data_IF_993065654670
#
_entry.id   IF_993065654670
#
_cell.length_a   1.000
_cell.length_b   1.000
_cell.length_c   1.000
_cell.angle_alpha   90.00
_cell.angle_beta   90.00
_cell.angle_gamma   90.00
#
_symmetry.space_group_name_H-M   'P 1'
#
loop_
_entity.id
_entity.type
_entity.pdbx_description
1 polymer ?
#
# COMPACT_ATOMS: atom_id res chain seq x y z
N UNK A 1 39.60 71.71 -13.48
CA UNK A 1 39.64 70.69 -12.63
C UNK A 1 38.35 70.33 -11.70
N UNK A 2 37.27 69.40 -12.28
CA UNK A 2 36.27 69.34 -11.14
C UNK A 2 35.62 67.71 -11.33
N UNK A 3 36.47 66.72 -11.02
CA UNK A 3 35.58 65.53 -10.80
C UNK A 3 35.63 64.90 -9.89
N UNK A 4 34.48 65.08 -9.32
CA UNK A 4 33.89 64.45 -8.24
C UNK A 4 32.67 63.76 -8.54
N UNK A 5 32.97 62.11 -8.20
CA UNK A 5 31.28 61.58 -7.96
C UNK A 5 31.90 59.77 -8.15
N UNK A 6 32.44 59.85 -7.57
CA UNK A 6 32.78 58.14 -7.75
C UNK A 6 31.51 57.39 -7.25
N UNK A 7 30.53 57.16 -8.20
CA UNK A 7 29.35 56.65 -8.22
C UNK A 7 29.24 55.36 -7.61
N UNK A 8 28.72 55.28 -6.32
CA UNK A 8 28.01 53.65 -5.67
C UNK A 8 27.41 52.56 -6.33
N UNK A 9 27.96 52.35 -7.15
CA UNK A 9 27.69 51.54 -8.19
C UNK A 9 27.93 49.43 -8.07
N UNK A 10 28.83 49.32 -7.07
CA UNK A 10 29.18 48.09 -6.53
C UNK A 10 27.99 47.66 -5.52
N UNK A 11 27.46 48.31 -4.65
CA UNK A 11 26.21 47.90 -4.02
C UNK A 11 25.26 47.24 -3.95
N UNK A 12 24.62 48.06 -5.50
CA UNK A 12 23.28 47.64 -5.73
C UNK A 12 23.57 46.53 -6.96
N UNK A 13 24.61 46.14 -7.68
CA UNK A 13 24.85 44.86 -8.22
C UNK A 13 25.38 43.40 -6.87
N UNK A 14 25.88 44.00 -6.04
CA UNK A 14 25.58 42.92 -4.77
C UNK A 14 23.98 42.54 -4.47
N UNK A 15 23.56 43.42 -4.26
CA UNK A 15 21.89 43.55 -3.73
C UNK A 15 21.25 42.46 -4.60
N UNK A 16 21.16 42.82 -5.91
CA UNK A 16 20.22 42.25 -7.19
C UNK A 16 20.82 40.69 -7.31
N UNK A 17 22.20 40.28 -6.88
CA UNK A 17 22.82 39.27 -7.05
C UNK A 17 22.03 38.31 -5.70
N UNK A 18 22.03 38.76 -4.92
CA UNK A 18 21.72 38.26 -3.71
C UNK A 18 20.33 37.93 -3.50
N UNK A 19 19.40 38.67 -3.83
CA UNK A 19 18.04 38.52 -4.25
C UNK A 19 17.77 37.60 -5.28
N UNK A 20 18.51 37.37 -6.51
CA UNK A 20 18.63 36.38 -7.18
C UNK A 20 18.71 34.75 -6.74
N UNK A 21 19.82 34.78 -5.68
CA UNK A 21 20.17 33.75 -4.97
C UNK A 21 18.91 33.17 -3.89
N UNK A 22 18.60 34.22 -3.09
CA UNK A 22 17.51 33.97 -2.21
C UNK A 22 16.38 33.43 -2.84
N UNK A 23 15.78 34.07 -4.23
CA UNK A 23 14.34 33.62 -4.97
C UNK A 23 14.88 32.22 -5.54
N UNK A 24 16.19 32.32 -5.92
CA UNK A 24 16.19 30.21 -6.40
C UNK A 24 16.23 29.53 -5.63
N UNK A 25 17.19 30.00 -4.44
CA UNK A 25 16.83 29.15 -3.29
C UNK A 25 15.74 29.02 -2.49
N UNK A 26 14.83 29.81 -2.59
CA UNK A 26 13.63 29.36 -1.96
C UNK A 26 12.94 28.82 -3.20
N UNK A 27 12.50 28.93 -4.29
CA UNK A 27 12.47 27.58 -5.69
C UNK A 27 12.76 26.73 -5.71
N UNK A 28 13.96 26.26 -5.29
CA UNK A 28 15.09 25.22 -5.07
C UNK A 28 14.29 24.33 -3.70
N UNK A 29 13.97 24.97 -2.60
CA UNK A 29 13.06 24.30 -1.11
C UNK A 29 12.13 24.33 -1.51
N UNK A 30 10.93 24.79 -2.15
CA UNK A 30 9.76 24.31 -2.41
C UNK A 30 9.79 22.99 -3.59
N UNK A 31 10.86 23.25 -4.56
CA UNK A 31 11.13 21.97 -5.51
C UNK A 31 11.22 21.09 -4.71
N UNK A 32 12.30 20.65 -4.15
CA UNK A 32 13.11 19.34 -3.37
C UNK A 32 11.88 18.82 -1.95
N UNK A 33 11.22 19.83 -1.76
CA UNK A 33 9.87 19.54 -0.77
C UNK A 33 9.20 19.11 -1.04
N UNK A 34 8.71 19.07 -2.74
CA UNK A 34 7.44 19.13 -3.16
C UNK A 34 7.72 17.12 -3.79
N UNK A 35 9.44 17.28 -3.99
CA UNK A 35 9.54 16.20 -4.40
C UNK A 35 9.32 14.60 -3.43
N UNK A 36 10.17 15.56 -2.36
CA UNK A 36 10.17 14.11 -1.16
C UNK A 36 8.79 14.02 -0.61
N UNK A 37 7.80 14.87 -0.52
CA UNK A 37 6.13 14.55 -0.50
C UNK A 37 5.48 13.62 -1.78
N UNK A 38 5.82 14.25 -2.88
CA UNK A 38 5.62 12.93 -3.98
C UNK A 38 5.76 11.58 -3.65
N UNK A 39 6.98 11.44 -3.93
CA UNK A 39 7.85 10.08 -3.45
C UNK A 39 7.56 9.35 -2.27
N UNK A 40 7.29 10.23 -0.90
CA UNK A 40 6.39 9.68 0.15
C UNK A 40 4.78 9.44 0.05
N UNK A 41 4.25 9.80 -0.92
CA UNK A 41 2.89 9.71 -1.12
C UNK A 41 3.14 8.44 -2.24
N UNK A 42 4.08 8.23 -3.37
CA UNK A 42 4.03 7.07 -4.16
C UNK A 42 4.43 5.68 -3.71
N UNK A 43 5.46 5.91 -2.81
CA UNK A 43 5.46 4.92 -1.94
C UNK A 43 4.36 4.05 -1.21
N UNK A 44 3.54 5.10 -0.79
CA UNK A 44 2.14 4.55 0.13
C UNK A 44 0.73 4.04 -1.06
N UNK A 45 1.34 5.30 -2.01
CA UNK A 45 -0.07 4.56 -3.11
C UNK A 45 0.69 3.12 -3.95
N UNK A 46 1.95 2.75 -4.14
CA UNK A 46 2.68 1.48 -4.60
C UNK A 46 2.49 0.23 -3.30
N UNK A 47 2.31 0.64 -1.96
CA UNK A 47 1.85 -0.45 -1.02
C UNK A 47 0.27 -0.57 -0.94
N UNK A 48 -0.18 0.47 -1.46
CA UNK A 48 -2.32 0.10 -1.23
C UNK A 48 -2.18 -0.62 -2.34
N UNK A 49 -1.68 -0.45 -3.48
CA UNK A 49 -1.95 -1.01 -4.87
C UNK A 49 -1.54 -2.52 -4.69
N UNK A 50 -0.15 -2.84 -4.48
CA UNK A 50 0.10 -4.41 -4.18
C UNK A 50 -0.93 -5.07 -3.41
N UNK A 51 -1.24 -4.52 -1.49
CA UNK A 51 -2.27 -4.81 -1.13
C UNK A 51 -3.66 -5.08 -1.14
N UNK A 52 -4.08 -4.20 -2.57
CA UNK A 52 -5.40 -4.46 -2.86
C UNK A 52 -5.07 -5.92 -4.16
N UNK A 53 -4.35 -5.90 -4.29
CA UNK A 53 -3.69 -7.13 -5.51
C UNK A 53 -3.72 -8.34 -5.33
N UNK A 54 -2.74 -8.56 -3.91
CA UNK A 54 -2.68 -9.32 -3.01
C UNK A 54 -4.03 -10.21 -2.39
N UNK A 55 -4.80 -8.99 -2.09
CA UNK A 55 -6.03 -9.13 -1.04
C UNK A 55 -7.10 -9.42 -2.41
N UNK A 56 -6.90 -9.48 -3.22
CA UNK A 56 -7.98 -9.97 -4.56
C UNK A 56 -7.61 -11.08 -5.16
N UNK A 57 -6.44 -11.28 -5.07
CA UNK A 57 -6.00 -12.63 -5.95
C UNK A 57 -6.53 -13.80 -4.82
N UNK A 58 -5.82 -13.76 -3.41
CA UNK A 58 -6.58 -14.59 -2.51
C UNK A 58 -7.83 -14.18 -2.53
N UNK A 59 -8.79 -13.55 -3.06
CA UNK A 59 -10.27 -13.40 -2.30
C UNK A 59 -10.77 -14.48 -3.36
N UNK A 60 -10.29 -14.09 -4.66
CA UNK A 60 -10.66 -14.52 -5.83
C UNK A 60 -10.17 -15.95 -5.90
N UNK A 61 -9.22 -16.59 -5.97
CA UNK A 61 -8.32 -18.13 -5.36
C UNK A 61 -9.49 -18.50 -4.65
N UNK A 62 -9.78 -17.87 -3.24
CA UNK A 62 -10.69 -18.30 -2.22
C UNK A 62 -12.15 -18.72 -2.75
N UNK A 63 -12.73 -17.72 -3.72
CA UNK A 63 -13.88 -18.13 -4.21
C UNK A 63 -13.64 -19.37 -5.03
N UNK A 64 -12.86 -19.51 -5.95
CA UNK A 64 -12.77 -20.33 -7.08
C UNK A 64 -12.51 -21.68 -6.15
N UNK A 65 -11.84 -21.82 -5.05
CA UNK A 65 -11.81 -23.13 -4.12
C UNK A 65 -13.05 -23.35 -3.07
N UNK A 66 -14.05 -22.70 -3.12
CA UNK A 66 -15.70 -22.87 -3.16
C UNK A 66 -15.10 -21.96 -0.88
N UNK A 67 -14.71 -21.56 -0.96
CA UNK A 67 -13.38 -21.38 0.46
C UNK A 67 -12.46 -22.03 1.55
N UNK A 68 -11.99 -23.17 0.39
CA UNK A 68 -11.01 -23.95 0.88
C UNK A 68 -9.90 -23.29 1.09
N UNK A 69 -9.58 -22.72 1.85
CA UNK A 69 -8.09 -22.08 2.43
C UNK A 69 -6.96 -23.11 2.30
N UNK A 70 -7.25 -24.09 2.53
CA UNK A 70 -5.80 -25.05 2.46
C UNK A 70 -5.52 -25.20 1.03
N UNK A 71 -6.34 -25.47 -0.15
CA UNK A 71 -6.57 -24.94 -1.33
C UNK A 71 -5.84 -24.06 -1.78
N UNK A 72 -5.95 -23.07 -1.16
CA UNK A 72 -5.36 -22.08 -1.33
C UNK A 72 -3.88 -21.55 -1.11
N UNK A 73 -3.86 -22.11 0.01
CA UNK A 73 -2.25 -22.02 0.47
C UNK A 73 -1.38 -22.99 -0.11
N UNK A 74 -2.04 -24.17 -1.01
CA UNK A 74 -0.93 -25.38 -1.20
C UNK A 74 -0.69 -24.27 -3.00
N UNK A 75 -1.48 -23.34 -3.39
CA UNK A 75 -1.40 -22.65 -4.85
C UNK A 75 -0.64 -22.00 -4.30
N UNK A 76 -1.14 -20.81 -3.66
CA UNK A 76 -0.37 -19.70 -3.13
C UNK A 76 0.40 -19.36 -2.31
N UNK A 77 1.33 -20.14 -1.11
CA UNK A 77 1.35 -20.06 -0.14
C UNK A 77 0.74 -19.84 0.97
N UNK A 78 1.78 -19.78 2.02
CA UNK A 78 0.62 -19.21 3.55
C UNK A 78 0.54 -20.58 4.23
N UNK A 79 0.03 -19.75 5.72
CA UNK A 79 -0.11 -20.81 6.54
C UNK A 79 -1.98 -20.69 6.79
N UNK A 80 -2.31 -21.85 6.95
CA UNK A 80 -3.75 -22.13 7.69
C UNK A 80 -3.88 -22.48 9.01
N UNK A 81 -4.64 -21.81 9.87
CA UNK A 81 -4.73 -21.97 10.75
C UNK A 81 -6.74 -21.44 11.57
N UNK A 82 -7.35 -22.36 12.37
CA UNK A 82 -8.29 -22.44 12.79
C UNK A 82 -9.17 -21.90 11.88
N UNK A 83 -9.06 -22.09 10.14
CA UNK A 83 -9.98 -21.86 9.43
C UNK A 83 -9.71 -20.37 8.84
N UNK A 84 -8.31 -20.20 9.24
CA UNK A 84 -8.32 -18.80 8.86
C UNK A 84 -6.80 -19.21 7.89
N UNK A 85 -6.53 -18.25 6.64
CA UNK A 85 -5.55 -18.02 6.10
C UNK A 85 -4.37 -17.22 6.63
N UNK A 86 -3.07 -16.96 6.35
CA UNK A 86 -2.21 -15.84 6.68
C UNK A 86 -1.09 -16.33 6.08
N UNK A 87 -0.73 -15.08 5.31
CA UNK A 87 0.64 -14.83 4.72
C UNK A 87 1.58 -13.40 4.65
N UNK A 88 2.38 -13.91 5.01
CA UNK A 88 3.29 -12.46 5.74
C UNK A 88 4.11 -12.20 4.04
N UNK A 89 4.10 -11.58 4.32
CA UNK A 89 5.22 -10.38 3.47
C UNK A 89 5.97 -9.56 4.16
N UNK A 90 7.58 -9.22 3.42
CA UNK A 90 8.44 -8.57 3.57
C UNK A 90 8.53 -7.24 3.25
N UNK A 91 8.91 -5.97 3.53
CA UNK A 91 9.02 -4.49 2.82
C UNK A 91 9.02 -4.76 1.52
N UNK A 92 9.57 -5.53 0.88
CA UNK A 92 9.77 -6.00 -0.70
C UNK A 92 8.60 -6.44 -1.69
N UNK A 93 7.41 -6.98 -0.59
CA UNK A 93 6.03 -7.36 -0.98
C UNK A 93 6.70 -9.23 -1.18
N UNK A 94 7.83 -9.17 -0.93
CA UNK A 94 8.28 -10.76 -1.13
C UNK A 94 7.42 -12.25 0.01
N UNK A 95 7.13 -12.98 -0.42
CA UNK A 95 6.39 -13.92 0.10
C UNK A 95 7.64 -14.44 1.40
N UNK A 96 7.66 -13.97 3.07
CA UNK A 96 8.30 -15.21 4.02
C UNK A 96 7.71 -15.79 4.45
N UNK A 97 8.13 -16.89 5.37
CA UNK A 97 7.73 -17.86 5.97
C UNK A 97 8.14 -17.22 7.75
N UNK A 98 9.23 -15.92 7.73
CA UNK A 98 9.92 -15.87 9.21
C UNK A 98 8.77 -14.52 9.58
N UNK A 99 8.20 -14.55 10.55
CA UNK A 99 7.31 -13.63 10.87
C UNK A 99 8.22 -12.28 11.39
N UNK A 100 9.41 -12.47 11.96
CA UNK A 100 9.73 -11.13 12.38
C UNK A 100 10.55 -10.40 11.47
N UNK A 101 10.25 -11.10 9.95
CA UNK A 101 10.80 -10.51 8.84
C UNK A 101 9.20 -10.08 8.17
N UNK A 102 8.44 -10.12 8.52
CA UNK A 102 6.67 -9.69 7.88
C UNK A 102 6.79 -8.18 8.32
N UNK A 103 6.95 -7.26 7.38
CA UNK A 103 6.24 -6.03 7.11
C UNK A 103 4.75 -6.06 6.91
N UNK A 104 3.80 -7.01 6.34
CA UNK A 104 2.53 -7.11 5.91
C UNK A 104 2.31 -8.54 6.13
N UNK A 105 1.31 -8.54 6.60
CA UNK A 105 0.38 -9.59 6.85
C UNK A 105 -1.51 -9.35 6.11
N UNK A 106 -1.16 -10.61 4.97
CA UNK A 106 -2.51 -10.73 5.10
C UNK A 106 -3.15 -12.10 4.94
N UNK A 107 -4.35 -11.66 5.71
CA UNK A 107 -5.53 -12.66 6.37
C UNK A 107 -6.33 -12.74 5.75
N UNK A 108 -6.84 -14.17 5.48
CA UNK A 108 -8.24 -14.63 4.70
C UNK A 108 -9.41 -15.55 6.03
N UNK A 109 -10.75 -15.12 5.82
CA UNK A 109 -11.45 -15.75 6.88
C UNK A 109 -12.58 -15.82 6.17
N UNK A 110 -13.40 -17.26 6.51
CA UNK A 110 -14.95 -17.43 5.26
C UNK A 110 -15.87 -17.32 6.95
N UNK A 111 -16.78 -16.50 6.87
CA UNK A 111 -18.23 -16.42 7.31
C UNK A 111 -19.55 -16.68 6.86
N UNK A 112 -19.98 -17.91 7.03
CA UNK A 112 -21.27 -18.64 6.66
C UNK A 112 -22.38 -18.43 7.52
N UNK A 113 -23.03 -17.74 6.92
CA UNK A 113 -24.41 -17.45 7.29
C UNK A 113 -25.39 -17.77 6.32
N UNK A 114 -26.39 -19.38 6.62
CA UNK A 114 -27.49 -19.90 5.96
C UNK A 114 -26.87 -20.56 4.69
N UNK A 115 -27.48 -20.23 3.86
CA UNK A 115 -26.92 -20.57 2.05
C UNK A 115 -26.00 -19.44 1.82
N UNK A 116 -25.41 -18.42 2.07
CA UNK A 116 -24.58 -17.44 2.19
C UNK A 116 -22.80 -17.41 2.26
N UNK A 117 -21.71 -17.87 2.12
CA UNK A 117 -20.30 -17.56 2.68
C UNK A 117 -20.03 -16.39 1.99
N UNK A 118 -19.38 -15.58 3.31
CA UNK A 118 -18.61 -14.24 3.33
C UNK A 118 -17.36 -14.60 3.43
N UNK A 119 -16.40 -14.52 2.02
CA UNK A 119 -15.21 -14.60 2.28
C UNK A 119 -14.79 -12.85 2.41
N UNK A 120 -13.69 -12.65 3.54
CA UNK A 120 -12.74 -11.53 3.82
C UNK A 120 -11.47 -11.76 3.56
N UNK A 121 -10.85 -10.70 3.21
CA UNK A 121 -9.35 -10.60 2.70
C UNK A 121 -9.06 -9.45 3.28
N UNK A 122 -7.79 -8.98 4.47
CA UNK A 122 -7.31 -8.25 4.97
C UNK A 122 -5.61 -8.23 4.98
N UNK A 123 -5.07 -6.86 4.66
CA UNK A 123 -3.84 -7.02 4.49
C UNK A 123 -3.65 -5.77 5.04
N UNK A 124 -2.58 -5.98 6.32
CA UNK A 124 -1.86 -5.64 7.72
C UNK A 124 -0.51 -4.84 7.02
N UNK A 125 -0.59 -3.29 7.50
CA UNK A 125 1.04 -2.82 7.49
C UNK A 125 1.26 -2.40 9.14
N UNK A 126 1.92 -3.29 10.02
CA UNK A 126 2.35 -2.49 11.60
C UNK A 126 1.12 -3.18 12.05
N UNK A 127 0.42 -3.38 11.93
CA UNK A 127 -1.10 -4.08 12.88
C UNK A 127 -2.51 -3.27 12.78
N UNK A 128 -1.71 -2.10 11.35
CA UNK A 128 -2.79 -1.57 10.73
C UNK A 128 -3.53 -1.95 9.96
N UNK A 129 -5.28 -2.08 9.57
CA UNK A 129 -5.91 -2.61 7.98
C UNK A 129 -5.38 -1.38 6.95
N UNK A 130 -4.62 -2.05 6.10
CA UNK A 130 -4.50 -0.63 5.19
C UNK A 130 -5.09 -1.11 3.58
N UNK A 131 -5.90 -2.41 3.98
CA UNK A 131 -6.76 -2.86 2.70
C UNK A 131 -7.76 -4.05 3.07
N UNK A 132 -8.76 -4.11 2.59
CA UNK A 132 -9.62 -4.98 3.29
C UNK A 132 -10.79 -4.96 1.85
N UNK A 133 -10.92 -6.48 1.74
CA UNK A 133 -11.71 -7.01 0.34
C UNK A 133 -12.86 -8.09 1.02
N UNK A 134 -14.21 -7.93 0.13
CA UNK A 134 -15.24 -9.48 1.13
C UNK A 134 -16.23 -9.41 -0.18
N UNK A 135 -16.21 -10.36 -0.40
CA UNK A 135 -17.28 -11.05 -1.06
C UNK A 135 -18.14 -12.53 -0.82
N UNK A 136 -18.93 -12.58 -1.47
CA UNK A 136 -20.37 -13.51 -1.12
C UNK A 136 -20.03 -14.70 -1.80
N UNK A 137 -20.26 -16.08 -1.82
CA UNK A 137 -20.87 -17.01 -2.03
C UNK A 137 -22.17 -17.65 -1.63
N UNK A 138 -23.34 -18.08 -2.78
CA UNK A 138 -24.06 -18.25 -2.90
C UNK A 138 -23.65 -20.32 -2.60
N UNK A 139 -23.69 -21.08 -1.43
CA UNK A 139 -23.90 -22.44 -0.97
C UNK A 139 -25.49 -22.57 -1.03
N UNK A 140 -25.97 -22.82 -2.04
CA UNK A 140 -27.19 -23.95 -2.29
C UNK A 140 -27.72 -24.37 -1.30
N UNK A 141 -29.05 -24.39 -0.58
CA UNK A 141 -29.45 -24.95 0.37
C UNK A 141 -29.34 -26.34 -0.59
N UNK A 142 -28.78 -26.94 0.32
CA UNK A 142 -28.76 -28.53 0.26
C UNK A 142 -29.99 -29.79 0.49
N UNK A 143 -31.70 -29.11 -0.41
CA UNK A 143 -32.74 -29.82 0.23
C UNK A 143 -33.96 -29.55 -0.94
N UNK A 144 -33.50 -30.40 -2.01
CA UNK A 144 -34.71 -31.01 -2.81
C UNK A 144 -33.82 -32.13 -3.74
N UNK A 145 -33.65 -33.04 -3.16
CA UNK A 145 -33.69 -34.36 -3.88
C UNK A 145 -35.10 -35.09 -2.90
N UNK A 146 -35.54 -35.73 -3.92
CA UNK A 146 -36.65 -36.89 -3.81
C UNK A 146 -38.02 -36.10 -3.12
N UNK A 147 -39.11 -36.09 -4.39
CA UNK A 147 -40.27 -36.94 -4.60
C UNK A 147 -40.40 -36.51 -5.92
#
# INVERSE_FOLDING_TARGET
MSQTAGRRHSGAFLIELIIVILFFACAGAVCLNLFAAASNTGDRATDLTQATLQAQTVLEQSKASGGDFAQVAAMGGGAVQDGRLTIYFDSQWQQTSDRDRAAYTLTATTETNDSLCRIRTSVQKDGADICSLQTALYIGASGEVAS
#
